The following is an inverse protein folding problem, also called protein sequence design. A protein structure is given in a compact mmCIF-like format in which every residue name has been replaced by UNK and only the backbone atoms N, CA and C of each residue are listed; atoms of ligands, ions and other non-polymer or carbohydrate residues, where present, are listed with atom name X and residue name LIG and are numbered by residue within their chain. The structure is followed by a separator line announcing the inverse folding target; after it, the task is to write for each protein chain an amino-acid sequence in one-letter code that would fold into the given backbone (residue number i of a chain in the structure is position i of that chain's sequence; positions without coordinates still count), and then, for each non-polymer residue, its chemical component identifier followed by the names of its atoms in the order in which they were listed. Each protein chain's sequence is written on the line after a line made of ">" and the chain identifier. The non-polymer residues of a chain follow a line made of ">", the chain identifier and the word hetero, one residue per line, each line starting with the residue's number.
data_IF_645808156528
#
_entry.id   IF_645808156528
#
_cell.length_a   1.000
_cell.length_b   1.000
_cell.length_c   1.000
_cell.angle_alpha   90.00
_cell.angle_beta   90.00
_cell.angle_gamma   90.00
#
_symmetry.space_group_name_H-M   'P 1'
#
loop_
_entity.id
_entity.type
_entity.pdbx_description
1 polymer ?
#
# COMPACT_ATOMS: atom_id res chain seq x y z
N UNK A 1 -9.59 -9.84 0.20
CA UNK A 1 -9.86 -10.58 -1.16
C UNK A 1 -8.82 -11.14 -1.84
N UNK A 2 -7.34 -10.65 -2.22
CA UNK A 2 -6.39 -10.99 -2.45
C UNK A 2 -5.21 -12.18 -2.05
N UNK A 3 -5.59 -12.30 -0.14
CA UNK A 3 -5.09 -13.23 0.13
C UNK A 3 -6.10 -14.45 0.75
N UNK A 4 -7.67 -14.56 0.03
CA UNK A 4 -8.40 -15.71 0.16
C UNK A 4 -8.20 -16.28 -1.59
N UNK A 5 -7.68 -15.30 -2.42
CA UNK A 5 -7.11 -16.34 -3.99
C UNK A 5 -5.77 -16.56 -3.90
N UNK A 6 -4.72 -16.05 -3.12
CA UNK A 6 -3.60 -16.38 -3.19
C UNK A 6 -3.35 -17.77 -2.60
N UNK A 7 -3.79 -18.08 -1.25
CA UNK A 7 -4.15 -19.26 -0.92
C UNK A 7 -4.34 -20.60 -1.82
N UNK A 8 -4.72 -20.44 -2.84
CA UNK A 8 -4.90 -21.46 -3.89
C UNK A 8 -3.43 -21.25 -4.99
N UNK A 9 -2.36 -20.50 -4.85
CA UNK A 9 -1.52 -20.06 -5.84
C UNK A 9 -0.17 -20.78 -5.07
N UNK A 10 0.62 -20.58 -6.06
CA UNK A 10 2.11 -21.46 -5.45
C UNK A 10 3.01 -20.44 -4.86
N UNK A 11 3.74 -20.91 -3.36
CA UNK A 11 4.60 -20.25 -2.76
C UNK A 11 3.95 -19.47 -1.42
N UNK A 12 2.57 -19.56 -1.64
CA UNK A 12 1.48 -18.93 -0.65
C UNK A 12 2.40 -19.13 1.02
N UNK A 13 2.70 -19.92 1.20
CA UNK A 13 3.25 -20.03 2.42
C UNK A 13 4.73 -19.62 2.66
N UNK A 14 5.16 -18.61 1.68
CA UNK A 14 6.40 -17.61 1.84
C UNK A 14 5.94 -16.73 2.37
N UNK A 15 4.71 -16.05 2.25
CA UNK A 15 3.63 -14.82 2.27
C UNK A 15 3.71 -14.87 3.78
N UNK A 16 4.24 -13.34 4.72
CA UNK A 16 3.85 -13.26 6.04
C UNK A 16 2.23 -12.85 5.67
N UNK A 17 1.96 -12.50 7.77
CA UNK A 17 0.55 -11.90 7.53
C UNK A 17 0.36 -10.77 6.62
N UNK A 18 -1.08 -10.28 6.21
CA UNK A 18 -1.39 -9.07 5.49
C UNK A 18 -0.70 -7.55 5.89
N UNK A 19 -0.91 -8.10 7.04
CA UNK A 19 -0.59 -6.20 7.86
C UNK A 19 0.84 -6.01 7.60
N UNK A 20 1.52 -7.18 6.87
CA UNK A 20 3.14 -7.11 7.18
C UNK A 20 3.26 -6.38 6.10
N UNK A 21 2.05 -6.39 4.68
CA UNK A 21 2.40 -5.54 3.38
C UNK A 21 1.84 -4.25 3.21
N UNK A 22 1.70 -3.51 1.87
CA UNK A 22 1.20 -2.48 1.86
C UNK A 22 1.12 -2.17 0.20
N UNK A 23 0.15 -2.07 -0.64
CA UNK A 23 -0.03 -2.03 -1.79
C UNK A 23 0.28 -0.93 -2.33
N UNK A 24 1.01 -1.26 -3.55
CA UNK A 24 2.28 0.24 -4.40
C UNK A 24 1.04 -0.28 -6.15
N UNK A 25 0.90 0.97 -6.17
CA UNK A 25 0.67 1.34 -7.52
C UNK A 25 1.56 2.48 -8.22
N UNK A 26 1.49 2.71 -9.84
CA UNK A 26 1.71 3.68 -10.69
C UNK A 26 0.48 4.41 -10.99
N UNK A 27 0.38 5.90 -10.21
CA UNK A 27 -0.44 6.77 -10.04
C UNK A 27 -0.23 7.57 -11.30
N UNK A 28 -1.77 8.59 -11.94
CA UNK A 28 -1.58 9.33 -12.94
C UNK A 28 -0.30 9.99 -13.56
N UNK A 29 0.11 10.76 -12.41
CA UNK A 29 1.69 11.36 -12.70
C UNK A 29 2.74 10.22 -12.75
N UNK A 30 2.60 9.25 -13.06
CA UNK A 30 3.92 8.20 -13.41
C UNK A 30 4.86 7.81 -12.31
N UNK A 31 4.32 8.15 -11.18
CA UNK A 31 4.83 8.14 -9.99
C UNK A 31 4.76 6.95 -9.29
N UNK A 32 5.37 6.02 -8.11
CA UNK A 32 5.15 4.99 -7.46
C UNK A 32 4.65 5.44 -6.27
N UNK A 33 3.31 5.55 -5.91
CA UNK A 33 2.44 5.47 -4.96
C UNK A 33 2.33 4.20 -3.73
N UNK A 34 2.40 4.34 -2.72
CA UNK A 34 2.29 3.07 -1.23
C UNK A 34 0.99 3.73 -1.02
N UNK A 35 -0.03 2.89 -0.76
CA UNK A 35 -1.57 3.15 -0.83
C UNK A 35 -1.15 2.96 1.04
N UNK A 36 -0.85 3.60 1.98
CA UNK A 36 -1.10 3.43 3.26
C UNK A 36 -2.39 3.63 4.05
N UNK A 37 -2.58 4.75 3.40
CA UNK A 37 -4.62 4.65 3.74
C UNK A 37 -5.51 3.51 2.80
N UNK A 38 -5.36 2.20 3.49
CA UNK A 38 -6.22 1.19 2.97
C UNK A 38 -7.56 1.30 2.85
N UNK A 39 -7.98 2.02 3.56
CA UNK A 39 -9.95 2.68 3.49
C UNK A 39 -10.48 3.29 2.28
N UNK A 40 -9.26 3.89 1.63
CA UNK A 40 -9.76 4.70 0.30
C UNK A 40 -10.29 3.00 -1.35
N UNK A 41 -10.91 3.71 -1.59
CA UNK A 41 -11.54 3.05 -2.69
C UNK A 41 -10.70 3.10 -3.85
N UNK A 42 -10.48 1.88 -5.05
CA UNK A 42 -10.04 1.85 -5.95
C UNK A 42 -10.00 2.98 -6.60
N UNK A 43 -11.30 3.38 -7.12
CA UNK A 43 -11.77 4.28 -7.79
C UNK A 43 -11.27 5.85 -7.75
N UNK A 44 -10.81 5.81 -6.56
CA UNK A 44 -10.36 6.94 -5.97
C UNK A 44 -8.69 7.05 -5.89
N UNK A 45 -8.02 6.26 -5.85
CA UNK A 45 -6.93 5.91 -6.03
C UNK A 45 -6.28 6.11 -7.30
N UNK A 46 -7.06 6.07 -8.61
CA UNK A 46 -7.10 5.67 -9.66
C UNK A 46 -5.56 5.88 -10.08
N UNK A 47 -5.24 4.18 -10.61
CA UNK A 47 -4.01 4.24 -10.92
C UNK A 47 -3.83 3.93 -12.03
N UNK A 48 -2.72 4.45 -13.10
CA UNK A 48 -2.01 4.81 -14.12
C UNK A 48 -2.95 3.57 -15.44
N UNK A 49 -2.40 1.88 -14.69
CA UNK A 49 -3.02 1.32 -15.15
C UNK A 49 -4.08 0.08 -13.73
N UNK A 50 -4.35 -0.86 -13.95
CA UNK A 50 -5.18 -1.47 -12.83
C UNK A 50 -4.15 -2.74 -12.43
N UNK A 51 -2.78 -2.40 -11.79
CA UNK A 51 -2.14 -3.63 -11.43
C UNK A 51 -1.73 -2.91 -10.02
N UNK A 52 -1.50 -3.21 -9.26
CA UNK A 52 -1.64 -3.42 -7.88
C UNK A 52 -0.17 -4.23 -7.39
N UNK A 53 0.56 -3.60 -6.74
CA UNK A 53 1.97 -4.87 -6.08
C UNK A 53 1.92 -4.54 -4.67
N UNK A 54 2.15 -6.07 -4.13
CA UNK A 54 2.52 -5.72 -2.29
C UNK A 54 4.23 -6.03 -2.80
N UNK A 55 4.08 -4.73 -1.35
CA UNK A 55 5.37 -4.67 -0.85
C UNK A 55 5.44 -4.55 0.20
N UNK A 56 6.97 -5.28 1.09
CA UNK A 56 6.55 -5.57 2.62
C UNK A 56 6.73 -3.79 3.18
N UNK A 57 6.18 -3.94 3.81
CA UNK A 57 6.15 -2.60 4.96
C UNK A 57 7.49 -2.35 5.56
N UNK A 58 8.56 -1.35 4.49
CA UNK A 58 9.01 -0.96 5.19
C UNK A 58 8.91 -0.17 6.38
N UNK A 59 9.44 -1.09 8.27
CA UNK A 59 9.11 -0.16 9.24
C UNK A 59 9.29 0.96 9.74
N UNK A 60 8.26 1.85 9.30
CA UNK A 60 7.86 3.03 9.86
C UNK A 60 6.65 3.55 10.12
N UNK A 61 5.57 2.75 10.05
CA UNK A 61 4.18 3.20 9.99
C UNK A 61 4.00 3.95 10.57
N UNK A 62 3.90 4.27 11.85
CA UNK A 62 3.81 5.45 13.06
C UNK A 62 4.52 6.48 13.31
N UNK A 63 6.27 6.44 12.64
CA UNK A 63 6.51 7.43 12.25
C UNK A 63 6.59 7.72 11.44
N UNK A 64 6.45 7.26 10.33
CA UNK A 64 5.85 8.40 8.98
C UNK A 64 4.57 8.62 9.37
N UNK A 65 3.56 7.86 9.66
CA UNK A 65 2.15 8.75 10.05
C UNK A 65 2.46 10.03 10.46
N UNK A 66 2.98 9.86 11.92
CA UNK A 66 3.49 11.14 12.83
C UNK A 66 3.73 11.91 12.44
N UNK A 67 5.04 11.33 11.41
CA UNK A 67 5.77 12.56 10.62
C UNK A 67 5.20 13.44 9.65
N UNK A 68 4.17 12.82 8.56
CA UNK A 68 2.73 13.41 8.07
C UNK A 68 2.04 14.02 8.79
N UNK A 69 1.39 13.69 9.47
CA UNK A 69 0.39 14.48 10.44
C UNK A 69 1.55 15.45 10.74
N UNK A 70 2.58 15.50 11.94
CA UNK A 70 3.32 17.05 11.85
C UNK A 70 3.22 17.74 10.39
N UNK A 71 3.80 17.40 9.75
CA UNK A 71 4.19 18.20 8.42
C UNK A 71 2.97 19.07 8.10
N UNK A 72 2.14 18.41 8.05
CA UNK A 72 0.54 18.86 7.62
C UNK A 72 0.01 19.74 8.54
N UNK A 73 0.09 20.06 9.54
CA UNK A 73 0.17 20.74 11.14
C UNK A 73 0.98 22.18 10.87
N UNK A 74 1.98 21.90 10.62
CA UNK A 74 3.11 22.97 10.57
C UNK A 74 3.18 23.71 9.71
N UNK A 75 2.54 23.09 8.11
CA UNK A 75 2.23 24.08 6.61
C UNK A 75 3.36 23.54 5.84
N UNK A 76 3.95 22.24 6.27
CA UNK A 76 5.45 22.28 5.25
C UNK A 76 4.51 20.67 4.19
#
# INVERSE_FOLDING_TARGET
>A
MVWKNARNEPLFSALSDPDAYVFTCINMTAEREELEDEQRRLCDVQPFMPILRLVAREGDRVEKLITTQISLLIGK
#
